data_IF_778321661826
#
_entry.id   IF_778321661826
#
_cell.length_a   1.000
_cell.length_b   1.000
_cell.length_c   1.000
_cell.angle_alpha   90.00
_cell.angle_beta   90.00
_cell.angle_gamma   90.00
#
_symmetry.space_group_name_H-M   'P 1'
#
loop_
_entity.id
_entity.type
_entity.pdbx_description
1 polymer ?
#
# COMPACT_ATOMS: atom_id res chain seq x y z
N UNK A 1 14.49 11.19 76.37
CA UNK A 1 14.65 11.10 75.00
C UNK A 1 14.51 10.07 74.36
N UNK A 2 13.43 9.34 74.40
CA UNK A 2 12.61 8.28 74.02
C UNK A 2 10.89 8.32 73.71
N UNK A 3 10.37 9.60 72.92
CA UNK A 3 8.96 8.92 71.97
C UNK A 3 9.32 9.48 70.74
N UNK A 4 10.52 9.79 70.06
CA UNK A 4 10.30 10.45 68.52
C UNK A 4 11.01 9.40 67.40
N UNK A 5 11.20 7.95 68.02
CA UNK A 5 10.96 7.04 67.21
C UNK A 5 10.26 6.63 66.28
N UNK A 6 9.17 6.44 67.15
CA UNK A 6 7.86 5.42 66.43
C UNK A 6 7.00 6.39 65.41
N UNK A 7 6.82 7.79 65.46
CA UNK A 7 6.22 8.50 64.70
C UNK A 7 7.55 8.43 62.82
N UNK A 8 8.58 8.81 63.07
CA UNK A 8 9.28 8.85 61.52
C UNK A 8 9.05 7.22 60.67
N UNK A 9 8.39 6.60 61.27
CA UNK A 9 8.82 4.93 61.09
C UNK A 9 7.49 4.67 60.25
N UNK A 10 6.14 5.80 60.66
CA UNK A 10 4.76 5.75 60.09
C UNK A 10 4.76 6.85 58.80
N UNK A 11 5.78 7.13 58.77
CA UNK A 11 5.66 8.79 57.82
C UNK A 11 6.75 7.78 56.77
N UNK A 12 7.50 6.72 56.36
CA UNK A 12 8.11 6.02 55.18
C UNK A 12 7.44 5.10 55.12
N UNK A 13 6.36 4.84 55.27
CA UNK A 13 5.44 3.81 54.61
C UNK A 13 4.33 4.08 53.82
N UNK A 14 4.11 5.49 53.65
CA UNK A 14 3.39 6.40 52.62
C UNK A 14 3.89 6.70 51.17
N UNK A 15 5.44 6.10 51.02
CA UNK A 15 5.92 6.12 49.61
C UNK A 15 5.67 4.99 49.37
N UNK A 16 4.21 4.35 48.81
CA UNK A 16 4.45 3.28 47.87
C UNK A 16 5.02 3.70 46.64
N UNK A 17 5.53 2.89 45.86
CA UNK A 17 6.17 3.22 44.42
C UNK A 17 5.19 3.50 43.61
N UNK A 18 5.13 4.88 43.47
CA UNK A 18 4.26 6.02 42.71
C UNK A 18 4.96 5.18 40.91
N UNK A 19 3.49 4.41 40.93
CA UNK A 19 3.70 3.95 39.09
C UNK A 19 3.78 4.95 38.40
N UNK A 20 5.23 4.85 37.91
CA UNK A 20 5.66 4.78 36.64
C UNK A 20 5.00 4.37 35.74
N UNK A 21 4.33 5.25 34.47
CA UNK A 21 3.87 4.72 33.34
C UNK A 21 4.76 3.61 32.63
N UNK A 22 5.10 2.66 32.54
CA UNK A 22 5.64 1.72 32.07
C UNK A 22 5.50 2.20 30.42
N UNK A 23 6.36 2.43 29.44
CA UNK A 23 6.32 2.12 28.36
C UNK A 23 6.55 0.87 28.06
N UNK A 24 5.49 -0.28 27.43
CA UNK A 24 6.01 -1.80 27.44
C UNK A 24 6.91 -1.91 26.36
N UNK A 25 7.84 -2.24 26.13
CA UNK A 25 8.25 -3.22 25.04
C UNK A 25 9.19 -1.35 24.05
N UNK A 26 10.14 -1.33 24.95
CA UNK A 26 11.06 -0.25 24.23
C UNK A 26 11.88 -0.82 23.03
N UNK A 27 11.19 -1.98 22.10
CA UNK A 27 12.07 -2.31 20.70
C UNK A 27 11.36 -2.05 19.80
N UNK A 28 11.31 -0.78 19.03
CA UNK A 28 10.87 -0.29 18.12
C UNK A 28 11.35 0.87 17.67
N UNK A 29 10.98 1.79 16.59
CA UNK A 29 10.83 3.21 16.49
C UNK A 29 10.07 3.77 17.49
N UNK A 30 10.69 4.68 18.21
CA UNK A 30 9.82 4.98 18.91
C UNK A 30 8.58 6.29 18.62
N UNK A 31 7.39 6.03 18.68
CA UNK A 31 6.46 7.60 18.86
C UNK A 31 6.69 8.02 19.70
N UNK A 32 6.81 9.68 19.61
CA UNK A 32 7.13 10.45 20.08
C UNK A 32 5.62 11.41 21.08
N UNK A 33 4.87 10.69 20.11
CA UNK A 33 3.29 11.19 20.44
C UNK A 33 3.33 10.08 21.08
N UNK A 34 3.14 8.67 21.06
CA UNK A 34 2.87 7.88 21.88
C UNK A 34 3.42 7.77 23.03
N UNK A 35 4.75 8.44 23.36
CA UNK A 35 5.57 8.57 24.28
C UNK A 35 5.21 9.27 25.46
N UNK A 36 4.66 10.72 24.61
CA UNK A 36 4.49 11.59 25.58
C UNK A 36 3.14 11.56 26.31
N UNK A 37 2.05 10.78 25.50
CA UNK A 37 0.74 10.24 26.28
C UNK A 37 0.76 9.11 27.03
N UNK A 38 1.67 8.50 27.61
CA UNK A 38 2.30 7.24 28.53
C UNK A 38 1.68 7.62 29.63
N UNK A 39 2.74 8.64 30.72
CA UNK A 39 1.84 9.40 31.86
C UNK A 39 0.66 10.13 31.84
N UNK A 40 -0.03 10.41 30.70
CA UNK A 40 -1.49 10.95 30.57
C UNK A 40 -2.59 10.28 31.00
N UNK A 41 -2.21 8.72 30.49
CA UNK A 41 -3.32 7.98 30.47
C UNK A 41 -2.71 6.66 31.34
N UNK A 42 -1.57 6.81 32.16
CA UNK A 42 -1.66 5.52 33.11
C UNK A 42 -2.24 5.63 34.27
N UNK A 43 -2.68 6.72 34.91
CA UNK A 43 -4.14 6.99 35.75
C UNK A 43 -5.12 6.99 34.99
N UNK A 44 -5.72 6.91 34.19
CA UNK A 44 -6.56 6.18 33.83
C UNK A 44 -6.96 4.70 33.44
N UNK A 45 -5.34 4.18 33.93
CA UNK A 45 -5.46 2.49 33.71
C UNK A 45 -5.38 1.89 32.49
N UNK A 46 -4.75 3.16 31.88
CA UNK A 46 -4.51 2.62 30.45
C UNK A 46 -2.57 2.36 30.10
N UNK A 47 -2.68 1.81 29.25
CA UNK A 47 -0.97 1.44 29.28
C UNK A 47 -1.00 1.87 28.04
N UNK A 48 0.75 2.50 27.62
CA UNK A 48 1.14 2.68 26.20
C UNK A 48 2.22 1.55 25.66
N UNK A 49 1.96 0.87 24.76
CA UNK A 49 3.25 0.53 23.82
C UNK A 49 3.51 1.25 22.44
N UNK A 50 4.77 1.00 22.16
CA UNK A 50 5.27 1.52 20.89
C UNK A 50 5.28 0.08 19.80
N UNK A 51 5.20 -0.52 20.40
CA UNK A 51 4.66 -2.20 19.14
C UNK A 51 3.79 -3.05 20.09
N UNK A 52 2.49 -3.05 19.85
CA UNK A 52 1.56 -3.87 20.47
C UNK A 52 2.26 -5.73 20.23
N UNK A 53 2.81 -6.00 19.40
CA UNK A 53 3.14 -7.67 18.90
C UNK A 53 4.31 -7.77 18.99
N UNK A 54 4.90 -6.86 19.99
CA UNK A 54 6.01 -7.56 20.93
C UNK A 54 5.76 -8.87 21.59
N UNK A 55 6.76 -9.72 21.86
CA UNK A 55 5.96 -11.35 22.20
C UNK A 55 5.77 -11.09 23.70
N UNK A 56 5.89 -10.38 24.36
CA UNK A 56 6.21 -10.08 25.57
C UNK A 56 4.59 -9.29 26.00
N UNK A 57 4.06 -8.72 25.50
CA UNK A 57 2.72 -7.97 25.07
C UNK A 57 1.56 -8.96 24.63
N UNK A 58 1.74 -9.35 23.33
CA UNK A 58 0.98 -10.29 22.59
C UNK A 58 0.38 -11.53 22.92
N UNK A 59 1.49 -12.14 23.82
CA UNK A 59 1.17 -13.35 24.53
C UNK A 59 0.84 -13.20 25.75
N UNK A 60 0.32 -12.20 26.42
CA UNK A 60 -0.55 -12.20 27.17
C UNK A 60 -1.82 -11.60 27.14
N UNK A 61 -2.77 -11.68 27.80
CA UNK A 61 -4.15 -11.21 27.72
C UNK A 61 -3.39 -9.91 29.06
N UNK A 62 -4.05 -8.51 28.05
CA UNK A 62 -4.28 -7.37 28.74
C UNK A 62 -5.10 -7.16 29.81
N UNK A 63 -4.48 -7.44 31.11
CA UNK A 63 -4.75 -6.79 32.53
C UNK A 63 -5.46 -5.43 32.50
N UNK A 64 -4.61 -4.34 31.54
CA UNK A 64 -5.44 -3.12 31.63
C UNK A 64 -5.30 -2.80 29.75
N UNK A 65 -6.12 -1.71 28.88
CA UNK A 65 -6.66 -1.55 27.82
C UNK A 65 -4.99 -0.79 27.49
N UNK A 66 -3.98 -1.76 26.52
CA UNK A 66 -3.19 -0.92 25.95
C UNK A 66 -3.00 0.21 24.42
N UNK A 67 -2.72 1.07 24.24
CA UNK A 67 -2.87 2.26 23.05
C UNK A 67 -1.30 1.89 22.24
N UNK A 68 -1.76 1.43 21.23
CA UNK A 68 -0.55 1.27 20.85
C UNK A 68 -0.47 1.35 18.98
N UNK A 69 0.55 1.07 18.33
CA UNK A 69 1.00 0.79 16.97
C UNK A 69 1.27 -0.83 16.58
N UNK A 70 1.03 -1.29 15.56
CA UNK A 70 1.19 -2.66 15.05
C UNK A 70 2.12 -3.10 14.42
N UNK A 71 2.68 -3.89 14.12
CA UNK A 71 4.15 -4.10 13.26
C UNK A 71 3.85 -4.19 12.15
N UNK A 72 2.65 -4.81 11.49
CA UNK A 72 2.77 -5.22 9.71
C UNK A 72 1.93 -3.86 9.60
N UNK A 73 2.15 -2.41 10.43
CA UNK A 73 1.01 -1.72 10.19
C UNK A 73 2.09 -0.50 10.21
N UNK A 74 2.98 -0.22 9.79
CA UNK A 74 3.58 0.71 10.26
C UNK A 74 3.11 2.32 9.38
N UNK A 75 3.58 3.21 10.11
CA UNK A 75 3.63 4.60 10.22
C UNK A 75 3.27 4.88 7.94
N UNK A 76 2.78 5.90 7.85
CA UNK A 76 2.70 5.84 5.83
C UNK A 76 2.01 4.74 5.31
N UNK A 77 1.53 3.24 6.01
CA UNK A 77 1.01 2.99 5.40
C UNK A 77 -0.52 2.62 5.10
N UNK A 78 -0.69 3.88 3.93
CA UNK A 78 -2.05 3.89 3.62
C UNK A 78 -3.19 2.35 3.33
N UNK A 79 -4.38 2.78 3.44
CA UNK A 79 -5.11 1.36 3.64
C UNK A 79 -5.87 1.75 2.08
N UNK A 80 -6.25 0.29 1.96
CA UNK A 80 -6.80 -0.03 0.72
C UNK A 80 -8.27 -0.32 0.19
N UNK A 81 -8.63 -0.69 -0.64
CA UNK A 81 -9.44 -0.78 -0.65
C UNK A 81 -10.72 -1.36 -0.22
N UNK A 82 -10.25 -2.76 -0.22
CA UNK A 82 -10.43 -3.89 0.53
C UNK A 82 -10.58 -3.28 2.67
N UNK A 83 -9.40 -3.32 2.73
CA UNK A 83 -9.67 -2.35 4.22
C UNK A 83 -10.36 -1.36 4.89
N UNK A 84 -10.66 -0.62 3.45
CA UNK A 84 -11.54 0.62 3.65
C UNK A 84 -13.00 0.17 3.83
N UNK A 85 -13.22 -1.20 3.03
CA UNK A 85 -14.91 -1.43 3.27
C UNK A 85 -15.14 -2.30 4.17
N UNK A 86 -14.37 -3.00 4.49
CA UNK A 86 -14.12 -3.98 6.21
C UNK A 86 -14.76 -3.26 6.91
N UNK A 87 -13.51 -1.85 7.23
CA UNK A 87 -13.71 -1.02 8.29
C UNK A 87 -14.81 -0.57 8.14
N UNK A 88 -15.32 0.35 7.25
CA UNK A 88 -16.38 1.24 6.93
C UNK A 88 -17.81 -0.18 7.20
N UNK A 89 -18.08 -0.65 6.62
CA UNK A 89 -18.97 -2.24 7.66
C UNK A 89 -19.19 -2.67 9.00
N UNK A 90 -17.76 -2.59 9.61
CA UNK A 90 -17.52 -2.81 11.01
C UNK A 90 -18.10 -1.43 12.05
N UNK A 91 -17.92 -0.61 11.43
CA UNK A 91 -18.08 0.67 11.73
C UNK A 91 -19.93 0.82 11.48
N UNK A 92 -20.63 0.64 10.69
CA UNK A 92 -21.78 1.11 10.17
C UNK A 92 -22.25 -0.61 10.84
N UNK A 93 -22.05 -1.43 11.13
CA UNK A 93 -22.45 -2.34 12.10
C UNK A 93 -22.47 -2.33 13.51
N UNK A 94 -22.09 -1.09 13.97
CA UNK A 94 -21.44 -0.68 15.27
C UNK A 94 -20.34 -1.61 16.26
N UNK A 95 -19.60 -2.17 15.15
CA UNK A 95 -18.77 -3.24 15.91
C UNK A 95 -17.18 -2.56 16.59
N UNK A 96 -17.31 -1.55 15.66
CA UNK A 96 -15.90 -0.57 16.09
C UNK A 96 -16.50 0.89 16.47
N UNK A 97 -15.79 2.01 17.19
CA UNK A 97 -15.58 3.67 17.21
C UNK A 97 -14.51 3.71 16.90
N UNK A 98 -14.43 5.15 16.30
CA UNK A 98 -12.87 5.73 15.76
C UNK A 98 -12.76 7.61 16.40
N UNK A 99 -11.40 7.30 16.92
CA UNK A 99 -11.11 8.51 17.09
C UNK A 99 -9.86 8.93 16.60
N UNK A 100 -10.04 10.36 15.77
CA UNK A 100 -9.72 10.46 15.20
C UNK A 100 -8.58 11.86 15.48
N UNK A 101 -7.26 12.02 15.59
CA UNK A 101 -6.42 12.99 16.61
C UNK A 101 -5.58 13.92 15.50
N UNK A 102 -5.59 14.66 15.80
CA UNK A 102 -4.48 15.78 14.48
C UNK A 102 -3.49 16.05 16.05
N UNK A 103 -2.29 16.20 15.60
CA UNK A 103 -1.03 16.84 16.71
C UNK A 103 -0.56 18.02 16.59
N UNK A 104 -1.27 18.39 15.40
CA UNK A 104 -0.90 20.02 15.12
C UNK A 104 -2.03 20.36 14.41
N UNK A 105 -2.74 21.72 15.09
CA UNK A 105 -3.87 22.24 15.05
C UNK A 105 -3.67 23.21 13.69
N UNK A 106 -4.41 22.37 12.34
CA UNK A 106 -4.73 23.54 11.44
C UNK A 106 -5.79 24.60 11.53
N UNK A 107 -5.33 25.95 10.90
CA UNK A 107 -6.43 26.94 11.71
C UNK A 107 -7.86 26.96 11.75
N UNK A 108 -8.46 27.92 11.42
CA UNK A 108 -10.02 28.21 12.00
C UNK A 108 -10.87 27.34 10.43
N UNK A 109 -10.89 26.41 10.44
CA UNK A 109 -11.23 25.76 8.90
C UNK A 109 -12.08 24.17 10.17
N UNK A 110 -12.84 23.61 9.41
CA UNK A 110 -13.21 22.47 9.93
C UNK A 110 -12.52 21.18 10.00
N UNK A 111 -12.36 20.71 11.16
CA UNK A 111 -11.85 18.82 11.38
C UNK A 111 -11.42 18.67 10.02
N UNK A 112 -12.21 18.44 9.17
CA UNK A 112 -11.78 17.26 8.14
C UNK A 112 -10.90 18.08 7.23
N UNK A 113 -11.51 19.56 7.16
CA UNK A 113 -10.19 20.19 5.87
C UNK A 113 -8.65 20.60 6.26
N UNK A 114 -8.55 20.77 7.85
CA UNK A 114 -7.45 20.65 9.10
C UNK A 114 -7.05 18.83 8.91
N UNK A 115 -7.51 18.01 8.80
CA UNK A 115 -7.32 16.58 8.73
C UNK A 115 -6.71 16.55 7.31
N UNK A 116 -7.43 16.64 6.18
CA UNK A 116 -7.05 16.68 4.59
C UNK A 116 -5.42 17.81 4.77
N UNK A 117 -5.20 18.99 5.38
CA UNK A 117 -4.27 19.70 4.95
C UNK A 117 -3.06 19.22 6.01
N UNK A 118 -3.28 18.48 7.18
CA UNK A 118 -1.70 18.04 7.68
C UNK A 118 -1.01 17.05 7.03
N UNK A 119 0.23 17.02 7.48
CA UNK A 119 1.34 15.81 7.14
C UNK A 119 0.46 14.57 7.29
N UNK A 120 0.84 13.34 7.24
CA UNK A 120 0.68 12.73 7.10
C UNK A 120 0.72 11.99 8.05
N UNK A 121 2.15 11.94 9.48
CA UNK A 121 2.75 11.77 10.14
C UNK A 121 1.59 12.86 11.47
N UNK A 122 0.98 14.25 11.02
CA UNK A 122 0.21 13.75 11.88
C UNK A 122 -1.58 13.78 12.06
N UNK A 123 -1.61 13.06 11.75
CA UNK A 123 -3.04 12.34 10.80
C UNK A 123 -3.10 10.86 11.50
N UNK A 124 -3.45 10.87 13.10
CA UNK A 124 -3.94 9.72 13.93
C UNK A 124 -4.95 8.55 14.17
N UNK A 125 -4.91 7.87 13.19
CA UNK A 125 -6.84 7.51 13.41
C UNK A 125 -6.40 6.15 14.13
N UNK A 126 -7.25 6.04 15.71
CA UNK A 126 -7.70 5.32 16.81
C UNK A 126 -8.26 4.51 16.62
N UNK A 127 -8.56 3.01 16.55
CA UNK A 127 -9.87 2.39 16.54
C UNK A 127 -9.87 1.54 17.39
N UNK A 128 -10.79 1.50 17.82
CA UNK A 128 -11.29 0.54 19.01
C UNK A 128 -12.86 -0.42 19.08
N UNK A 129 -12.63 -1.10 19.72
CA UNK A 129 -13.83 -2.03 19.46
C UNK A 129 -15.00 -1.38 20.43
N UNK A 130 -16.14 -2.21 20.16
CA UNK A 130 -17.12 -1.15 20.68
C UNK A 130 -17.88 -1.16 22.05
N UNK A 131 -16.91 -2.06 22.72
CA UNK A 131 -17.33 -2.46 24.24
C UNK A 131 -16.43 -1.75 25.15
N UNK A 132 -15.41 -1.29 24.14
CA UNK A 132 -14.17 -0.21 24.77
C UNK A 132 -14.76 1.11 24.91
N UNK A 133 -15.94 1.46 24.35
CA UNK A 133 -16.29 3.23 24.17
C UNK A 133 -16.27 3.64 25.68
N UNK A 134 -16.18 2.75 26.85
CA UNK A 134 -16.04 3.08 28.13
C UNK A 134 -14.69 3.59 28.12
N UNK A 135 -13.83 3.12 27.72
CA UNK A 135 -12.46 3.13 27.94
C UNK A 135 -12.15 4.62 27.70
N UNK A 136 -12.56 5.00 25.67
CA UNK A 136 -12.51 5.52 24.74
C UNK A 136 -12.73 7.17 25.38
N UNK A 137 -14.00 7.08 26.43
CA UNK A 137 -14.73 8.42 26.69
C UNK A 137 -13.71 9.11 27.72
N UNK A 138 -13.05 7.94 28.59
CA UNK A 138 -12.18 8.39 29.62
C UNK A 138 -10.90 9.12 28.98
N UNK A 139 -10.57 8.76 28.06
CA UNK A 139 -9.07 9.35 27.36
C UNK A 139 -9.83 10.91 26.39
N UNK A 140 -10.74 11.11 26.21
CA UNK A 140 -10.67 12.27 25.53
C UNK A 140 -10.97 13.81 25.98
N UNK A 141 -10.91 13.98 27.10
CA UNK A 141 -10.69 15.23 28.00
C UNK A 141 -9.39 15.31 28.02
N UNK A 142 -8.33 14.38 28.13
CA UNK A 142 -6.60 14.11 28.17
C UNK A 142 -6.14 14.62 26.84
N UNK A 143 -6.87 13.97 25.87
CA UNK A 143 -6.53 13.97 24.65
C UNK A 143 -7.15 15.40 24.00
N UNK A 144 -7.80 16.09 24.40
CA UNK A 144 -8.62 17.13 23.86
C UNK A 144 -7.85 18.38 24.37
N UNK A 145 -7.26 18.03 25.58
CA UNK A 145 -6.29 18.89 26.16
C UNK A 145 -4.93 19.15 25.34
N UNK A 146 -4.46 18.86 24.28
CA UNK A 146 -3.22 18.07 23.54
C UNK A 146 -3.29 18.37 21.91
N UNK A 147 -4.26 18.15 21.67
CA UNK A 147 -4.81 17.36 20.07
C UNK A 147 -5.97 18.35 19.59
N UNK A 148 -6.16 18.18 18.42
CA UNK A 148 -7.54 18.56 17.84
C UNK A 148 -8.10 17.27 17.91
N UNK A 149 -9.36 16.91 18.08
CA UNK A 149 -10.24 15.71 17.93
C UNK A 149 -11.70 15.35 17.17
N UNK A 150 -11.92 14.19 16.93
CA UNK A 150 -13.41 14.23 16.43
C UNK A 150 -13.47 12.36 17.01
N UNK A 151 -14.43 12.46 18.16
CA UNK A 151 -14.73 11.10 18.05
C UNK A 151 -15.65 10.59 17.54
N UNK A 152 -15.99 9.59 16.90
CA UNK A 152 -17.06 9.06 16.13
C UNK A 152 -17.36 7.59 16.55
N UNK A 153 -18.91 7.74 17.31
CA UNK A 153 -19.22 6.69 18.50
C UNK A 153 -19.65 5.62 17.78
N UNK A 154 -19.36 4.04 17.91
CA UNK A 154 -19.95 3.21 17.70
C UNK A 154 -21.27 2.72 17.06
N UNK A 155 -21.52 2.76 15.69
CA UNK A 155 -23.02 2.57 15.60
C UNK A 155 -23.65 3.67 14.85
N UNK A 156 -23.11 4.84 15.05
CA UNK A 156 -23.81 6.03 14.17
C UNK A 156 -23.76 5.77 12.45
N UNK A 157 -24.64 5.23 12.21
CA UNK A 157 -24.48 4.64 10.49
C UNK A 157 -24.53 5.93 10.04
N UNK A 158 -24.66 7.47 10.00
CA UNK A 158 -24.76 8.07 8.93
C UNK A 158 -23.62 8.99 9.26
N UNK A 159 -22.49 8.60 9.46
CA UNK A 159 -21.11 8.73 9.99
C UNK A 159 -19.96 7.71 9.30
N UNK A 160 -21.05 6.73 8.89
CA UNK A 160 -19.46 6.02 8.08
C UNK A 160 -18.60 6.39 7.11
N UNK A 161 -19.47 7.33 6.05
CA UNK A 161 -19.01 8.18 5.13
C UNK A 161 -17.66 9.06 6.24
N UNK A 162 -18.19 9.66 7.01
CA UNK A 162 -17.19 10.50 7.42
C UNK A 162 -15.88 10.11 8.33
N UNK A 163 -15.78 8.27 8.80
CA UNK A 163 -15.36 7.48 9.29
C UNK A 163 -14.12 7.21 8.24
N UNK A 164 -15.04 7.19 7.26
CA UNK A 164 -13.77 6.12 6.00
C UNK A 164 -12.84 7.39 5.10
N UNK A 165 -13.29 8.43 5.01
CA UNK A 165 -12.82 9.27 4.48
C UNK A 165 -11.36 9.87 5.41
N UNK A 166 -11.74 9.59 6.81
CA UNK A 166 -10.59 10.45 7.71
C UNK A 166 -9.96 8.42 7.52
N UNK A 167 -10.17 7.60 7.49
CA UNK A 167 -9.66 5.95 7.42
C UNK A 167 -8.60 6.40 5.97
N UNK A 168 -9.39 6.81 4.67
CA UNK A 168 -8.40 6.68 3.79
C UNK A 168 -7.07 7.34 3.58
N UNK A 169 -6.76 8.27 4.32
CA UNK A 169 -5.79 9.18 4.32
C UNK A 169 -4.72 9.27 5.83
N UNK A 170 -5.73 8.29 6.54
CA UNK A 170 -4.62 8.27 8.12
C UNK A 170 -3.45 7.69 7.96
N UNK A 171 -2.46 8.28 8.22
CA UNK A 171 -0.84 8.69 8.14
C UNK A 171 -0.39 7.47 9.11
N UNK A 172 -0.97 7.49 10.47
CA UNK A 172 -0.54 6.52 11.80
C UNK A 172 -2.07 5.82 11.69
N UNK A 173 -2.05 4.83 11.99
CA UNK A 173 -3.11 3.40 12.51
C UNK A 173 -3.02 3.33 14.02
N UNK A 174 -3.46 3.62 14.91
CA UNK A 174 -3.17 3.06 16.54
C UNK A 174 -4.54 2.40 16.80
N UNK A 175 -4.51 0.90 17.60
CA UNK A 175 -5.48 0.12 17.92
C UNK A 175 -5.42 0.36 19.54
N UNK A 176 -6.77 0.11 20.16
CA UNK A 176 -6.99 -0.03 21.64
C UNK A 176 -6.47 -1.66 21.93
N UNK A 177 -5.67 -2.42 22.23
CA UNK A 177 -5.59 -3.66 22.75
C UNK A 177 -6.19 -3.87 23.90
N UNK A 178 -7.10 -4.38 24.41
CA UNK A 178 -8.13 -5.07 25.28
C UNK A 178 -8.70 -6.19 25.10
N UNK A 179 -9.03 -6.88 26.04
CA UNK A 179 -9.59 -8.20 25.88
C UNK A 179 -11.21 -8.34 24.87
N UNK A 180 -11.94 -7.59 25.27
CA UNK A 180 -12.88 -7.18 23.91
C UNK A 180 -12.29 -7.48 22.54
N UNK A 181 -11.29 -6.42 22.35
CA UNK A 181 -11.01 -5.95 20.96
C UNK A 181 -9.86 -7.54 20.17
N UNK A 182 -9.39 -8.20 21.31
CA UNK A 182 -8.74 -9.54 20.95
C UNK A 182 -9.52 -10.47 20.89
N UNK A 183 -10.78 -10.65 21.60
CA UNK A 183 -11.99 -11.60 21.04
C UNK A 183 -12.29 -11.05 20.19
N UNK A 184 -12.74 -9.91 19.30
CA UNK A 184 -13.19 -9.59 18.22
C UNK A 184 -13.09 -10.23 16.90
N UNK A 185 -13.45 -11.42 16.27
CA UNK A 185 -13.01 -12.21 15.15
C UNK A 185 -13.57 -10.64 14.00
N UNK A 186 -12.32 -10.13 13.40
CA UNK A 186 -12.38 -9.60 12.67
C UNK A 186 -11.34 -9.76 11.72
N UNK A 187 -11.49 -9.56 9.91
CA UNK A 187 -10.11 -9.37 9.05
C UNK A 187 -9.75 -7.85 8.94
N UNK A 188 -10.31 -7.06 9.43
CA UNK A 188 -9.78 -5.49 9.64
C UNK A 188 -8.30 -5.81 10.62
N UNK A 189 -7.05 -5.10 9.50
CA UNK A 189 -6.00 -5.39 10.02
C UNK A 189 -5.57 -4.71 11.38
N UNK A 190 -5.83 -3.67 11.87
CA UNK A 190 -6.07 -3.17 13.25
C UNK A 190 -6.35 -4.41 14.31
N UNK A 191 -7.07 -4.91 13.86
CA UNK A 191 -7.86 -6.45 14.95
C UNK A 191 -7.02 -7.64 14.88
N UNK A 192 -7.04 -8.09 13.23
CA UNK A 192 -6.39 -9.09 13.31
C UNK A 192 -5.32 -9.42 13.71
N UNK A 193 -4.44 -8.34 13.45
CA UNK A 193 -2.90 -8.34 14.36
C UNK A 193 -2.56 -8.23 15.77
N UNK A 194 -4.06 -8.23 16.37
CA UNK A 194 -3.77 -8.44 18.16
C UNK A 194 -4.03 -9.42 18.64
N UNK A 195 -3.03 -9.78 19.49
CA UNK A 195 -2.27 -10.98 20.26
C UNK A 195 -1.27 -11.78 19.07
N UNK A 196 -1.14 -11.06 18.59
CA UNK A 196 -0.22 -12.21 17.67
C UNK A 196 0.93 -11.47 17.58
N UNK A 197 2.30 -11.86 17.65
CA UNK A 197 3.32 -12.04 18.55
C UNK A 197 4.49 -11.86 17.10
N UNK A 198 5.38 -10.38 17.31
CA UNK A 198 6.70 -10.91 16.18
C UNK A 198 7.49 -12.57 16.07
N UNK A 199 7.62 -13.10 14.97
CA UNK A 199 8.69 -13.76 15.19
C UNK A 199 10.22 -13.27 15.11
N UNK A 200 10.37 -14.66 15.14
CA UNK A 200 11.91 -14.82 15.98
C UNK A 200 12.75 -14.05 14.70
N UNK A 201 13.87 -13.03 14.28
CA UNK A 201 14.60 -12.15 13.78
C UNK A 201 13.47 -11.68 12.82
N UNK A 202 12.38 -11.36 13.01
CA UNK A 202 11.55 -10.80 11.83
C UNK A 202 11.21 -9.17 12.41
N UNK A 203 10.40 -8.06 12.04
CA UNK A 203 9.99 -7.05 11.95
C UNK A 203 8.72 -7.36 12.27
N UNK A 204 7.66 -8.80 11.43
CA UNK A 204 6.44 -9.06 11.43
C UNK A 204 5.75 -10.07 11.91
N UNK A 205 5.07 -9.91 12.34
CA UNK A 205 3.75 -10.82 12.54
C UNK A 205 3.42 -12.35 11.30
N UNK A 206 2.81 -11.59 10.04
CA UNK A 206 2.58 -12.29 9.33
C UNK A 206 4.12 -13.13 9.00
N UNK A 207 4.00 -14.86 8.44
CA UNK A 207 5.17 -15.56 8.25
C UNK A 207 4.72 -15.65 6.53
N UNK A 208 5.50 -14.84 6.13
CA UNK A 208 5.54 -15.60 4.22
C UNK A 208 5.57 -16.38 3.94
N UNK A 209 6.31 -17.73 4.96
CA UNK A 209 5.87 -18.82 4.40
C UNK A 209 5.18 -19.94 5.21
N UNK A 210 4.07 -18.86 6.11
CA UNK A 210 2.56 -19.94 6.87
C UNK A 210 1.78 -20.33 5.71
N UNK A 211 0.91 -21.78 6.21
CA UNK A 211 0.52 -22.37 4.79
C UNK A 211 -0.74 -21.08 4.76
N UNK A 212 -1.41 -20.17 5.63
CA UNK A 212 -2.71 -19.33 5.65
C UNK A 212 -1.82 -18.26 4.35
N UNK A 213 -0.24 -18.17 4.61
CA UNK A 213 -0.03 -16.95 3.82
C UNK A 213 0.62 -17.63 2.53
N UNK A 214 1.12 -18.86 2.27
CA UNK A 214 1.26 -19.50 1.90
C UNK A 214 -0.08 -20.01 1.04
N UNK A 215 -1.30 -20.11 1.39
CA UNK A 215 -2.59 -20.07 0.58
C UNK A 215 -2.88 -19.14 0.12
N UNK A 216 -2.81 -17.58 0.38
CA UNK A 216 -2.73 -16.36 -0.47
C UNK A 216 -0.92 -16.84 -1.77
N UNK A 217 0.07 -16.96 -0.82
CA UNK A 217 1.48 -16.99 -1.81
C UNK A 217 1.85 -18.35 -2.04
N UNK A 218 0.33 -19.38 -2.29
CA UNK A 218 0.40 -20.60 -3.06
C UNK A 218 -0.54 -20.56 -3.79
N UNK A 219 -1.49 -19.50 -4.27
CA UNK A 219 -2.74 -19.38 -5.16
C UNK A 219 -1.62 -18.46 -5.65
N UNK A 220 -0.52 -17.56 -5.29
CA UNK A 220 0.48 -17.09 -6.29
C UNK A 220 1.69 -17.36 -6.25
N UNK A 221 1.97 -16.75 -7.51
CA UNK A 221 3.92 -17.42 -8.24
C UNK A 221 4.71 -18.01 -7.68
N UNK A 222 5.77 -18.31 -8.37
CA UNK A 222 6.98 -18.09 -7.93
C UNK A 222 7.48 -16.52 -8.40
N UNK A 223 7.64 -15.36 -7.32
CA UNK A 223 8.28 -14.76 -7.22
C UNK A 223 8.85 -14.10 -8.88
N UNK A 224 8.35 -13.38 -9.48
CA UNK A 224 8.95 -12.83 -10.66
C UNK A 224 9.22 -11.22 -10.93
N UNK A 225 10.51 -10.70 -10.38
CA UNK A 225 10.65 -9.62 -10.02
C UNK A 225 11.18 -9.10 -11.47
N UNK A 226 11.28 -8.00 -12.19
CA UNK A 226 11.49 -7.44 -13.76
C UNK A 226 12.78 -7.49 -13.57
N UNK A 227 13.73 -7.42 -12.32
CA UNK A 227 15.60 -7.41 -11.91
C UNK A 227 16.00 -8.37 -12.26
N UNK A 228 15.16 -9.51 -12.21
CA UNK A 228 15.54 -11.05 -11.94
C UNK A 228 15.60 -11.33 -13.33
N UNK A 229 15.30 -10.97 -14.53
CA UNK A 229 15.83 -11.38 -15.84
C UNK A 229 17.04 -10.88 -16.32
N UNK A 230 17.62 -10.33 -15.81
CA UNK A 230 18.77 -10.14 -15.95
C UNK A 230 19.21 -8.80 -17.15
N UNK A 231 19.85 -8.17 -17.66
CA UNK A 231 19.97 -7.34 -18.53
C UNK A 231 21.15 -7.08 -19.94
N UNK A 232 21.67 -6.37 -20.52
CA UNK A 232 22.73 -6.22 -21.73
C UNK A 232 23.78 -7.46 -21.15
N UNK A 233 24.33 -6.72 -19.65
CA UNK A 233 25.66 -7.39 -19.11
C UNK A 233 25.47 -8.30 -17.97
N UNK A 234 24.26 -8.36 -17.23
CA UNK A 234 23.84 -9.48 -16.30
C UNK A 234 23.29 -10.59 -16.30
N UNK A 235 23.13 -11.87 -15.86
CA UNK A 235 22.61 -12.81 -16.39
C UNK A 235 21.11 -12.72 -15.80
N UNK A 236 20.05 -12.97 -16.58
CA UNK A 236 18.83 -13.41 -15.46
C UNK A 236 19.24 -14.49 -14.03
N UNK A 237 18.70 -14.51 -13.10
CA UNK A 237 18.53 -14.92 -11.90
C UNK A 237 17.07 -16.24 -12.11
N UNK A 238 16.48 -15.62 -13.36
CA UNK A 238 15.13 -16.55 -13.55
C UNK A 238 14.95 -18.01 -13.37
N UNK A 239 14.47 -18.76 -13.20
CA UNK A 239 14.22 -20.28 -13.55
C UNK A 239 13.32 -20.23 -14.68
N UNK A 240 13.65 -20.60 -16.18
CA UNK A 240 13.15 -20.82 -17.37
C UNK A 240 11.26 -21.04 -16.94
N UNK A 241 11.17 -22.20 -15.94
CA UNK A 241 9.72 -22.72 -15.76
C UNK A 241 8.90 -21.69 -14.69
N UNK A 242 9.45 -20.45 -14.44
CA UNK A 242 8.88 -19.37 -13.95
C UNK A 242 8.93 -17.67 -14.35
N UNK A 243 8.83 -17.79 -15.44
CA UNK A 243 8.00 -16.31 -16.30
C UNK A 243 6.93 -16.81 -16.48
N UNK A 244 5.78 -16.66 -15.30
CA UNK A 244 4.67 -16.56 -15.81
C UNK A 244 3.74 -15.37 -16.63
N UNK A 245 3.53 -15.28 -17.66
CA UNK A 245 2.41 -13.77 -18.49
C UNK A 245 4.02 -13.52 -18.81
N UNK A 246 3.92 -13.16 -20.08
CA UNK A 246 4.54 -12.40 -21.04
C UNK A 246 4.66 -11.02 -20.79
N UNK A 247 4.47 -10.43 -19.25
CA UNK A 247 4.58 -9.00 -19.01
C UNK A 247 4.43 -8.60 -17.89
N UNK A 248 5.65 -8.00 -17.59
CA UNK A 248 5.40 -7.79 -16.37
C UNK A 248 6.17 -6.43 -15.85
N UNK A 249 5.27 -5.65 -14.58
CA UNK A 249 5.63 -3.57 -14.80
C UNK A 249 6.13 -3.87 -13.09
N UNK A 250 7.13 -3.09 -13.55
CA UNK A 250 8.28 -3.08 -12.34
C UNK A 250 8.41 -1.74 -11.26
N UNK A 251 8.60 -0.89 -12.43
CA UNK A 251 9.26 0.71 -12.43
C UNK A 251 8.19 1.75 -11.60
N UNK A 252 8.94 2.23 -10.53
CA UNK A 252 7.82 3.69 -10.25
C UNK A 252 8.16 4.41 -10.91
N UNK A 253 7.08 5.49 -10.82
CA UNK A 253 6.89 6.68 -11.57
C UNK A 253 8.26 7.68 -11.71
N UNK A 254 8.67 8.44 -12.31
CA UNK A 254 9.34 9.31 -11.74
C UNK A 254 9.09 10.39 -12.25
N UNK A 255 9.45 11.46 -11.87
CA UNK A 255 8.42 12.91 -11.92
C UNK A 255 9.47 14.23 -12.72
N UNK A 256 9.25 15.09 -13.24
CA UNK A 256 10.61 16.58 -13.79
C UNK A 256 10.53 17.25 -12.33
N UNK A 257 9.57 17.13 -11.57
CA UNK A 257 9.03 18.37 -10.91
C UNK A 257 9.60 17.50 -9.38
N UNK A 258 9.62 17.96 -8.35
CA UNK A 258 9.40 17.59 -7.14
C UNK A 258 8.05 18.05 -6.24
N UNK A 259 7.96 17.79 -5.22
CA UNK A 259 6.50 18.08 -4.57
C UNK A 259 5.26 17.93 -5.07
N UNK A 260 5.14 16.74 -6.21
CA UNK A 260 3.81 16.75 -6.76
C UNK A 260 3.01 16.22 -5.84
N UNK A 261 1.90 16.35 -5.86
CA UNK A 261 0.70 15.60 -5.18
C UNK A 261 -0.08 14.53 -6.28
N UNK A 262 -0.84 13.88 -5.95
CA UNK A 262 -1.98 13.40 -6.72
C UNK A 262 -3.77 13.66 -6.19
N UNK A 263 -4.49 14.22 -7.02
CA UNK A 263 -6.00 14.60 -6.70
C UNK A 263 -6.72 13.88 -7.34
N UNK A 264 -7.73 13.13 -7.37
CA UNK A 264 -8.96 12.82 -7.97
C UNK A 264 -10.29 13.69 -7.47
N UNK A 265 -11.02 14.00 -8.33
CA UNK A 265 -12.06 14.94 -8.38
C UNK A 265 -12.42 14.87 -9.56
N UNK A 266 -13.99 14.55 -9.85
CA UNK A 266 -15.08 14.80 -10.77
C UNK A 266 -14.47 13.90 -11.69
N UNK A 267 -14.44 12.32 -11.52
CA UNK A 267 -13.94 11.41 -11.72
C UNK A 267 -12.69 11.03 -13.01
N UNK A 268 -12.08 12.10 -12.77
CA UNK A 268 -10.49 12.73 -12.98
C UNK A 268 -9.12 12.44 -12.01
N UNK A 269 -7.91 12.54 -12.79
CA UNK A 269 -7.03 12.17 -12.05
C UNK A 269 -5.92 13.32 -12.60
N UNK A 270 -5.40 14.10 -11.51
CA UNK A 270 -4.85 15.45 -11.42
C UNK A 270 -3.21 15.36 -10.99
N UNK A 271 -1.98 15.91 -11.37
CA UNK A 271 -1.09 15.96 -10.99
C UNK A 271 -1.15 17.60 -10.19
N UNK A 272 -1.12 17.62 -8.79
CA UNK A 272 -0.58 19.05 -8.63
C UNK A 272 0.33 19.62 -7.96
N UNK A 273 0.89 20.94 -8.38
CA UNK A 273 2.27 21.17 -7.90
C UNK A 273 2.23 22.17 -6.36
N UNK A 274 3.50 22.26 -5.76
CA UNK A 274 3.52 23.06 -4.74
C UNK A 274 2.57 24.26 -4.64
N UNK A 275 2.92 24.79 -5.84
CA UNK A 275 1.60 26.13 -6.10
C UNK A 275 0.56 26.08 -6.33
N UNK A 276 0.33 24.99 -6.04
CA UNK A 276 -1.18 24.97 -6.11
C UNK A 276 -1.58 24.41 -8.08
N UNK A 277 -0.97 24.85 -8.97
CA UNK A 277 -1.26 24.57 -10.32
C UNK A 277 -0.97 22.93 -10.70
N UNK A 278 -2.59 22.34 -11.44
CA UNK A 278 -3.34 21.63 -11.57
C UNK A 278 -3.02 21.50 -13.09
N UNK A 279 -2.10 20.05 -12.88
CA UNK A 279 -1.79 19.45 -14.50
C UNK A 279 -2.93 18.12 -14.43
N UNK A 280 -3.96 18.51 -15.84
CA UNK A 280 -4.22 17.71 -16.21
C UNK A 280 -3.52 15.86 -16.76
N UNK A 281 -3.64 14.95 -15.52
CA UNK A 281 -3.29 13.56 -16.31
C UNK A 281 -4.00 13.37 -17.54
N UNK A 282 -3.44 12.23 -18.90
CA UNK A 282 -3.72 11.51 -19.82
C UNK A 282 -5.30 10.79 -19.68
N UNK A 283 -6.24 11.08 -19.97
CA UNK A 283 -7.42 10.72 -20.21
C UNK A 283 -7.55 8.91 -19.83
N UNK A 284 -7.86 8.30 -19.40
CA UNK A 284 -8.29 6.70 -19.01
C UNK A 284 -9.46 6.54 -18.41
N UNK A 285 -9.67 5.79 -18.85
CA UNK A 285 -11.50 4.90 -18.25
C UNK A 285 -11.07 4.84 -16.62
N UNK A 286 -11.67 5.18 -15.76
CA UNK A 286 -12.03 4.92 -14.65
C UNK A 286 -11.76 2.91 -14.26
N UNK A 287 -11.86 2.43 -14.60
CA UNK A 287 -11.88 0.87 -14.52
C UNK A 287 -10.47 0.87 -14.29
N UNK A 288 -9.98 1.40 -15.36
CA UNK A 288 -8.32 1.03 -16.28
C UNK A 288 -7.43 1.59 -14.77
N UNK A 289 -7.66 2.76 -14.05
CA UNK A 289 -6.88 3.63 -12.83
C UNK A 289 -6.93 2.55 -12.31
N UNK A 290 -8.48 2.11 -11.77
CA UNK A 290 -8.39 1.19 -10.31
C UNK A 290 -7.86 -0.13 -10.67
N UNK A 291 -7.83 -0.85 -12.00
CA UNK A 291 -7.19 -1.80 -12.48
C UNK A 291 -5.52 -1.65 -11.63
N UNK A 292 -5.23 -0.69 -12.70
CA UNK A 292 -3.72 0.09 -12.24
C UNK A 292 -3.74 0.03 -10.54
N UNK A 293 -3.91 1.06 -10.22
CA UNK A 293 -4.20 0.77 -8.86
C UNK A 293 -4.01 -0.48 -7.89
N UNK A 294 -4.91 -1.38 -8.09
CA UNK A 294 -5.13 -2.43 -7.49
C UNK A 294 -3.87 -3.87 -7.64
N UNK A 295 -3.95 -3.21 -9.52
CA UNK A 295 -2.10 -4.17 -9.72
C UNK A 295 -1.41 -3.51 -9.15
N UNK A 296 -0.99 -2.22 -8.71
CA UNK A 296 0.50 -1.86 -8.06
C UNK A 296 0.27 -1.89 -6.34
N UNK A 297 -0.89 -2.24 -5.76
CA UNK A 297 -1.06 -2.45 -4.46
C UNK A 297 -0.40 -4.33 -4.39
N UNK A 298 -0.83 -4.78 -5.19
CA UNK A 298 -0.93 -6.33 -4.71
C UNK A 298 0.79 -6.24 -5.61
N UNK A 299 1.53 -5.93 -6.48
CA UNK A 299 2.51 -6.44 -6.75
C UNK A 299 3.57 -6.17 -5.63
N UNK A 300 3.60 -5.33 -5.26
CA UNK A 300 4.30 -4.62 -3.78
C UNK A 300 4.16 -5.60 -2.47
N UNK A 301 2.65 -5.66 -2.41
CA UNK A 301 2.65 -7.16 -1.11
C UNK A 301 3.16 -7.90 -1.45
N UNK A 302 3.16 -9.17 -2.71
CA UNK A 302 3.32 -10.23 -2.90
C UNK A 302 4.82 -10.27 -3.97
N UNK A 303 5.72 -9.20 -3.54
CA UNK A 303 6.83 -8.73 -4.33
C UNK A 303 7.38 -9.30 -6.01
N UNK A 304 5.81 -9.28 -6.83
CA UNK A 304 6.03 -9.82 -7.73
C UNK A 304 4.90 -8.89 -9.10
N UNK A 305 6.15 -8.48 -10.63
CA UNK A 305 6.12 -7.81 -11.26
C UNK A 305 4.67 -8.14 -12.77
N UNK A 306 5.09 -9.45 -12.37
CA UNK A 306 4.04 -10.29 -13.49
C UNK A 306 2.59 -10.01 -13.11
N UNK A 307 1.81 -9.70 -14.28
CA UNK A 307 0.23 -9.61 -14.64
C UNK A 307 -0.53 -11.21 -14.58
N UNK A 308 0.18 -11.98 -14.04
CA UNK A 308 -0.29 -13.27 -13.70
C UNK A 308 -0.18 -14.20 -12.77
N UNK A 309 -0.56 -14.52 -11.88
CA UNK A 309 -0.75 -15.74 -10.87
C UNK A 309 -0.30 -17.10 -11.32
N UNK A 310 0.67 -17.78 -10.57
CA UNK A 310 0.52 -18.94 -11.11
C UNK A 310 -0.17 -19.91 -9.25
N UNK A 311 -0.64 -21.02 -9.48
CA UNK A 311 -1.28 -21.57 -8.44
C UNK A 311 -0.62 -22.84 -7.91
N UNK A 312 -1.64 -23.41 -6.91
CA UNK A 312 -0.65 -23.89 -6.06
C UNK A 312 -0.23 -25.43 -7.11
N UNK A 313 -1.25 -25.47 -8.10
CA UNK A 313 -0.96 -26.76 -8.97
C UNK A 313 0.32 -26.13 -10.45
N UNK A 314 0.64 -25.29 -9.98
CA UNK A 314 1.59 -24.75 -11.34
C UNK A 314 0.65 -24.19 -12.49
N UNK A 315 -0.82 -24.34 -12.04
CA UNK A 315 -1.18 -23.58 -13.31
C UNK A 315 -1.03 -21.59 -13.02
N UNK A 316 -0.82 -21.17 -14.56
CA UNK A 316 -1.14 -19.39 -14.88
C UNK A 316 -2.06 -19.05 -15.01
N UNK A 317 -2.63 -18.26 -13.94
CA UNK A 317 -3.97 -17.36 -14.30
C UNK A 317 -3.94 -16.24 -14.31
N UNK A 318 -4.77 -15.20 -15.38
CA UNK A 318 -4.79 -13.80 -14.60
C UNK A 318 -4.63 -13.10 -13.70
N UNK A 319 -3.69 -12.21 -13.18
CA UNK A 319 -3.67 -11.64 -11.52
C UNK A 319 -4.75 -11.40 -10.99
N UNK A 320 -5.37 -11.58 -9.80
CA UNK A 320 -6.74 -11.15 -8.96
C UNK A 320 -7.50 -9.91 -9.05
N UNK A 321 -6.02 -9.18 -8.94
CA UNK A 321 -6.02 -7.81 -9.24
C UNK A 321 -6.36 -7.60 -10.89
N UNK A 322 -6.80 -8.09 -11.58
CA UNK A 322 -6.83 -7.66 -13.33
C UNK A 322 -8.01 -8.21 -13.63
N UNK A 323 -8.27 -9.94 -13.10
CA UNK A 323 -9.19 -10.35 -13.53
C UNK A 323 -10.46 -9.45 -13.60
N UNK A 324 -11.49 -10.30 -14.69
CA UNK A 324 -12.73 -9.70 -14.99
C UNK A 324 -12.76 -8.27 -15.60
N UNK A 325 -11.95 -7.54 -15.98
CA UNK A 325 -11.48 -6.35 -16.89
C UNK A 325 -11.06 -6.17 -18.03
N UNK A 326 -11.34 -5.44 -18.73
CA UNK A 326 -11.12 -5.50 -20.34
C UNK A 326 -9.32 -5.63 -20.43
N UNK A 327 -8.85 -4.48 -19.64
CA UNK A 327 -7.53 -4.45 -18.80
C UNK A 327 -6.57 -5.90 -19.13
N UNK A 328 -7.39 -6.85 -18.28
CA UNK A 328 -6.62 -8.32 -18.66
C UNK A 328 -7.20 -8.90 -20.26
N UNK A 329 -7.74 -8.86 -20.40
CA UNK A 329 -8.25 -9.01 -21.92
C UNK A 329 -7.14 -8.57 -22.84
N UNK A 330 -7.20 -7.38 -22.79
CA UNK A 330 -6.01 -6.61 -23.95
C UNK A 330 -4.52 -6.93 -23.70
N UNK A 331 -3.85 -7.18 -22.14
CA UNK A 331 -2.86 -7.82 -22.11
C UNK A 331 -2.52 -9.39 -22.51
N UNK A 332 -3.44 -10.04 -22.24
CA UNK A 332 -3.44 -11.36 -22.50
C UNK A 332 -2.99 -11.08 -24.34
N UNK A 333 -3.80 -10.55 -24.86
CA UNK A 333 -3.78 -10.48 -26.70
C UNK A 333 -2.66 -9.45 -26.40
N UNK A 334 -1.87 -8.57 -26.25
CA UNK A 334 -0.34 -8.09 -26.18
C UNK A 334 0.44 -8.54 -26.27
N UNK A 335 0.36 -9.78 -25.12
CA UNK A 335 1.59 -10.90 -24.90
C UNK A 335 1.55 -11.56 -25.98
N UNK A 336 0.69 -12.20 -26.93
CA UNK A 336 0.89 -13.08 -28.19
C UNK A 336 1.44 -12.16 -29.42
N UNK A 337 1.15 -10.51 -29.43
CA UNK A 337 2.05 -9.99 -30.52
C UNK A 337 3.08 -10.39 -30.58
N UNK A 338 4.06 -10.57 -30.38
CA UNK A 338 5.32 -10.25 -30.60
C UNK A 338 5.98 -11.14 -31.53
N UNK A 339 5.27 -12.86 -31.67
CA UNK A 339 5.50 -13.60 -32.66
C UNK A 339 4.89 -13.70 -33.28
N UNK A 340 4.10 -12.70 -33.57
CA UNK A 340 3.59 -12.26 -35.19
C UNK A 340 4.55 -11.40 -36.34
N UNK A 341 5.51 -10.80 -35.38
CA UNK A 341 6.28 -10.06 -35.87
C UNK A 341 7.58 -10.39 -35.66
N UNK A 342 7.90 -11.12 -35.15
CA UNK A 342 9.46 -11.90 -35.05
C UNK A 342 9.35 -13.34 -35.37
N UNK A 343 9.84 -13.46 -36.22
CA UNK A 343 9.61 -15.29 -36.75
C UNK A 343 10.94 -16.24 -37.19
N UNK A 344 12.07 -14.96 -36.47
CA UNK A 344 13.41 -15.85 -37.25
C UNK A 344 14.17 -16.19 -35.70
N UNK A 345 13.87 -15.80 -34.53
CA UNK A 345 14.27 -16.17 -33.04
C UNK A 345 13.85 -17.69 -33.10
N UNK A 346 15.01 -18.64 -32.84
CA UNK A 346 14.75 -19.56 -31.91
C UNK A 346 14.11 -19.95 -30.80
N UNK A 347 13.26 -19.03 -30.37
CA UNK A 347 12.81 -18.56 -29.30
C UNK A 347 11.13 -19.01 -29.22
N UNK A 348 10.75 -19.60 -27.70
CA UNK A 348 9.34 -19.96 -27.48
C UNK A 348 8.33 -19.35 -26.87
N UNK A 349 9.37 -17.77 -25.96
CA UNK A 349 8.77 -17.36 -25.10
C UNK A 349 9.40 -15.52 -25.16
N UNK A 350 8.54 -14.58 -25.06
CA UNK A 350 8.80 -13.41 -24.90
C UNK A 350 8.07 -12.75 -23.86
N UNK A 351 8.48 -11.69 -23.31
CA UNK A 351 8.29 -11.33 -22.28
C UNK A 351 8.41 -9.81 -22.51
N UNK A 352 7.17 -8.82 -22.03
CA UNK A 352 6.95 -6.93 -21.93
C UNK A 352 7.68 -6.40 -20.95
N UNK A 353 8.20 -5.88 -20.68
CA UNK A 353 8.60 -5.32 -19.41
C UNK A 353 9.00 -3.62 -19.76
N UNK A 354 8.33 -2.83 -18.76
CA UNK A 354 8.84 -1.14 -18.24
C UNK A 354 9.93 -1.03 -18.18
N UNK A 355 10.69 -0.03 -18.72
CA UNK A 355 12.01 0.21 -18.49
C UNK A 355 12.63 1.68 -17.36
N UNK A 356 11.28 2.54 -17.91
CA UNK A 356 11.67 3.68 -17.05
C UNK A 356 10.11 4.23 -17.54
N UNK A 357 9.21 4.90 -16.42
CA UNK A 357 8.17 5.77 -17.08
C UNK A 357 8.63 6.91 -16.14
N UNK A 358 8.58 8.45 -16.79
CA UNK A 358 8.82 9.65 -16.36
C UNK A 358 7.84 10.02 -17.30
N UNK A 359 7.44 11.36 -15.80
CA UNK A 359 5.85 12.00 -16.09
C UNK A 359 6.70 13.21 -15.93
N UNK A 360 6.02 14.18 -16.87
CA UNK A 360 6.74 15.56 -17.63
C UNK A 360 5.18 16.46 -17.14
N UNK A 361 5.42 17.54 -16.77
CA UNK A 361 4.22 19.04 -16.57
C UNK A 361 4.86 19.96 -17.87
N UNK A 362 4.00 20.41 -18.61
CA UNK A 362 4.27 21.01 -19.47
C UNK A 362 2.66 22.30 -19.34
N UNK A 363 3.17 23.59 -19.31
CA UNK A 363 1.59 24.02 -19.37
C UNK A 363 0.29 23.73 -18.15
N UNK A 364 -0.44 23.23 -19.10
CA UNK A 364 -1.52 22.48 -17.62
C UNK A 364 -1.90 21.15 -18.42
N UNK A 365 -0.83 20.66 -18.95
CA UNK A 365 -0.71 19.26 -18.92
C UNK A 365 0.25 18.67 -18.04
N UNK A 366 -0.06 17.55 -18.08
CA UNK A 366 1.46 16.13 -17.32
C UNK A 366 1.04 15.21 -18.47
N UNK A 367 2.19 14.64 -19.13
CA UNK A 367 2.34 13.94 -20.07
C UNK A 367 3.29 12.82 -19.45
N UNK A 368 3.42 11.73 -19.97
CA UNK A 368 4.45 10.88 -19.55
C UNK A 368 5.10 9.46 -20.47
N UNK A 369 6.01 9.45 -20.57
CA UNK A 369 7.02 8.75 -22.05
C UNK A 369 7.27 7.09 -20.64
N UNK A 370 6.90 6.45 -21.13
CA UNK A 370 7.42 4.74 -20.95
C UNK A 370 8.52 4.26 -22.17
N UNK A 371 9.72 3.91 -21.45
CA UNK A 371 10.57 3.45 -21.84
C UNK A 371 10.25 2.02 -21.94
N UNK A 372 10.44 0.96 -23.07
CA UNK A 372 10.16 -0.52 -22.22
C UNK A 372 10.44 -1.61 -23.50
N UNK A 373 10.89 -2.77 -22.69
CA UNK A 373 11.12 -3.92 -23.82
C UNK A 373 10.28 -5.12 -24.14
N UNK A 374 10.32 -5.39 -25.42
CA UNK A 374 10.36 -6.67 -25.87
C UNK A 374 11.09 -7.68 -25.74
N UNK A 375 11.37 -8.54 -24.77
CA UNK A 375 12.58 -9.65 -24.38
C UNK A 375 11.97 -10.87 -25.32
N UNK A 376 12.84 -12.08 -25.93
CA UNK A 376 12.60 -13.11 -26.70
C UNK A 376 13.93 -14.03 -25.65
N UNK A 377 12.80 -14.82 -25.04
CA UNK A 377 13.76 -15.74 -23.99
C UNK A 377 13.91 -17.07 -24.51
N UNK A 378 15.21 -17.93 -24.26
CA UNK A 378 15.35 -18.98 -24.08
C UNK A 378 15.72 -19.32 -23.15
N UNK A 379 15.70 -20.82 -22.55
CA UNK A 379 16.44 -21.53 -21.35
C UNK A 379 17.86 -21.82 -21.84
N UNK A 380 19.15 -21.69 -20.75
CA UNK A 380 20.31 -22.24 -20.89
C UNK A 380 19.91 -23.86 -20.53
N UNK A 381 21.10 -24.61 -20.45
CA UNK A 381 21.49 -25.68 -20.00
C UNK A 381 20.79 -25.73 -18.92
N UNK A 382 20.94 -25.11 -17.86
CA UNK A 382 20.17 -25.17 -16.44
C UNK A 382 19.06 -25.06 -16.15
N UNK A 383 17.88 -24.84 -17.51
CA UNK A 383 17.10 -24.19 -17.10
C UNK A 383 16.49 -22.99 -16.44
N UNK A 384 17.67 -21.58 -16.99
CA UNK A 384 17.82 -20.00 -16.47
C UNK A 384 17.67 -19.78 -17.69
N UNK A 385 16.47 -19.28 -17.42
CA UNK A 385 15.96 -17.76 -18.31
C UNK A 385 17.09 -16.89 -19.28
N UNK A 386 17.51 -17.12 -20.64
CA UNK A 386 18.24 -16.01 -21.08
C UNK A 386 18.02 -15.28 -22.02
N UNK A 387 18.03 -13.85 -22.16
CA UNK A 387 17.82 -13.12 -23.44
C UNK A 387 18.54 -13.12 -24.42
N UNK A 388 17.81 -13.64 -25.53
CA UNK A 388 18.68 -13.82 -26.90
C UNK A 388 18.82 -12.58 -27.29
N UNK A 389 17.35 -12.02 -27.86
CA UNK A 389 17.36 -10.48 -28.10
C UNK A 389 16.25 -9.84 -27.20
N UNK A 390 16.17 -8.61 -26.93
CA UNK A 390 15.05 -7.26 -26.84
C UNK A 390 15.33 -6.27 -27.92
N UNK A 391 14.17 -5.75 -28.10
CA UNK A 391 13.72 -5.07 -28.64
C UNK A 391 13.66 -3.42 -27.72
N UNK A 392 13.92 -2.24 -27.40
CA UNK A 392 13.38 -1.35 -26.68
C UNK A 392 12.61 -0.72 -27.42
N UNK A 393 11.50 -0.30 -26.87
CA UNK A 393 10.82 0.92 -27.30
C UNK A 393 10.15 2.65 -26.43
N UNK A 394 10.50 3.40 -27.07
CA UNK A 394 9.80 4.82 -26.05
C UNK A 394 8.56 5.07 -26.72
N UNK A 395 7.71 4.67 -25.47
CA UNK A 395 5.85 5.77 -25.86
C UNK A 395 6.12 6.96 -25.23
N UNK A 396 5.07 7.78 -25.65
CA UNK A 396 4.96 8.95 -25.87
C UNK A 396 3.31 9.48 -25.39
N UNK A 397 3.29 9.47 -24.53
CA UNK A 397 1.54 9.82 -24.57
C UNK A 397 1.32 11.30 -25.46
N UNK A 398 2.13 12.47 -25.30
CA UNK A 398 2.02 13.39 -26.23
C UNK A 398 2.03 12.92 -28.02
N UNK A 399 1.03 13.35 -28.24
CA UNK A 399 0.76 12.57 -29.96
C UNK A 399 0.38 11.08 -29.93
N UNK A 400 -0.02 10.55 -28.77
CA UNK A 400 0.41 8.86 -28.63
C UNK A 400 0.72 8.17 -29.65
N UNK A 401 2.58 7.81 -29.52
CA UNK A 401 3.53 7.78 -30.46
C UNK A 401 4.28 6.69 -29.89
N UNK A 402 4.79 5.89 -30.14
CA UNK A 402 5.82 4.41 -30.30
C UNK A 402 6.67 4.69 -31.26
N UNK A 403 7.95 4.80 -30.88
CA UNK A 403 9.17 4.83 -31.71
C UNK A 403 10.22 3.47 -31.14
N UNK A 404 10.44 2.78 -31.82
CA UNK A 404 11.78 1.63 -31.87
C UNK A 404 13.08 2.60 -31.58
N UNK A 405 13.92 2.74 -30.21
CA UNK A 405 15.07 3.22 -30.09
C UNK A 405 16.34 2.40 -29.79
N UNK A 406 15.96 1.11 -29.83
CA UNK A 406 17.55 -0.06 -29.89
C UNK A 406 17.47 -1.57 -29.93
N UNK A 407 18.14 -2.37 -30.41
CA UNK A 407 17.97 -3.75 -29.90
C UNK A 407 18.76 -4.23 -29.44
N UNK A 408 18.69 -4.94 -28.37
CA UNK A 408 20.68 -5.75 -27.69
C UNK A 408 20.09 -7.10 -27.84
N UNK A 409 21.24 -8.16 -26.87
CA UNK A 409 21.57 -9.27 -26.99
C UNK A 409 21.98 -10.10 -28.38
N UNK A 410 22.45 -11.56 -28.04
CA UNK A 410 23.59 -12.22 -28.56
C UNK A 410 23.00 -12.34 -30.41
N UNK A 411 21.27 -12.41 -30.07
CA UNK A 411 20.62 -12.82 -31.23
C UNK A 411 20.24 -11.31 -31.94
N UNK A 412 20.15 -10.10 -31.21
CA UNK A 412 19.92 -8.92 -32.03
C UNK A 412 19.74 -8.72 -33.21
N UNK A 413 21.10 -8.88 -33.78
CA UNK A 413 21.44 -8.71 -35.03
C UNK A 413 20.27 -9.75 -36.29
N UNK A 414 19.94 -10.55 -36.02
CA UNK A 414 18.46 -11.37 -36.85
C UNK A 414 17.52 -11.09 -36.67
N UNK A 415 17.44 -9.50 -36.16
CA UNK A 415 16.28 -8.59 -36.09
C UNK A 415 15.97 -7.90 -37.00
N UNK A 416 17.24 -7.11 -37.64
CA UNK A 416 17.65 -6.16 -38.96
C UNK A 416 17.22 -6.86 -40.00
N UNK A 417 16.70 -5.79 -40.74
CA UNK A 417 15.80 -5.75 -42.17
C UNK A 417 14.89 -6.82 -42.27
N UNK A 418 14.10 -7.25 -41.49
CA UNK A 418 13.46 -8.18 -41.67
C UNK A 418 12.30 -8.45 -40.34
N UNK A 419 12.28 -7.31 -39.67
CA UNK A 419 11.26 -7.01 -38.00
C UNK A 419 10.52 -5.71 -38.70
N UNK A 420 9.40 -6.31 -38.64
CA UNK A 420 8.41 -4.92 -38.64
C UNK A 420 8.33 -4.38 -37.41
N UNK A 421 9.22 -3.56 -36.94
CA UNK A 421 9.54 -2.38 -35.54
C UNK A 421 8.32 -2.01 -35.39
N UNK A 422 7.91 -1.55 -36.23
CA UNK A 422 6.93 0.01 -36.28
C UNK A 422 5.27 -0.96 -35.97
N UNK A 423 5.00 -1.85 -36.27
CA UNK A 423 4.15 -3.05 -36.13
C UNK A 423 3.81 -3.21 -35.23
N UNK A 424 5.15 -3.68 -35.00
CA UNK A 424 5.74 -4.47 -33.19
C UNK A 424 4.95 -3.55 -32.11
N UNK A 425 5.76 -2.44 -32.05
CA UNK A 425 5.81 -1.02 -31.55
C UNK A 425 4.30 -1.08 -30.59
N UNK A 426 3.24 -0.62 -32.16
CA UNK A 426 1.66 -0.27 -32.35
C UNK A 426 1.22 -1.39 -31.85
N UNK A 427 1.13 -2.82 -31.73
CA UNK A 427 0.45 -3.51 -31.58
C UNK A 427 1.24 -3.84 -29.65
N UNK A 428 2.00 -3.34 -29.08
CA UNK A 428 2.30 -3.39 -27.75
C UNK A 428 1.96 -2.05 -27.26
N UNK A 429 1.51 -1.05 -27.29
CA UNK A 429 1.57 0.43 -27.34
C UNK A 429 0.98 0.78 -26.07
N UNK A 430 -0.53 -0.22 -25.83
CA UNK A 430 -1.46 -0.57 -24.84
C UNK A 430 -0.65 -0.62 -23.45
N UNK A 431 0.30 -1.81 -23.45
CA UNK A 431 1.14 -1.95 -22.64
C UNK A 431 1.86 -1.42 -21.68
N UNK A 432 2.40 -0.22 -22.87
CA UNK A 432 3.60 1.12 -22.26
C UNK A 432 1.73 2.10 -21.49
N UNK A 433 1.06 2.11 -22.30
CA UNK A 433 0.12 2.84 -21.36
C UNK A 433 0.00 2.72 -19.92
N UNK A 434 -0.30 1.13 -19.49
CA UNK A 434 -0.84 0.37 -18.77
C UNK A 434 0.54 0.45 -17.44
N UNK A 435 1.64 0.33 -18.17
CA UNK A 435 2.31 0.67 -17.09
C UNK A 435 3.21 1.84 -16.59
N UNK A 436 2.91 3.04 -17.31
CA UNK A 436 2.87 4.22 -16.59
C UNK A 436 1.49 4.62 -15.56
N UNK A 437 0.19 4.19 -15.42
CA UNK A 437 -0.67 3.95 -14.47
C UNK A 437 -0.22 3.22 -13.46
N UNK A 438 0.52 2.06 -13.39
CA UNK A 438 0.96 1.44 -12.45
C UNK A 438 2.21 2.08 -12.06
N UNK A 439 3.14 2.51 -13.00
CA UNK A 439 4.51 3.22 -11.58
C UNK A 439 3.52 4.50 -11.48
N UNK A 440 2.94 5.49 -11.49
CA UNK A 440 2.22 5.97 -10.86
C UNK A 440 1.49 5.82 -9.63
N UNK A 441 0.64 4.66 -9.42
CA UNK A 441 0.32 4.26 -8.68
C UNK A 441 1.02 3.53 -7.67
N UNK A 442 2.08 2.75 -7.77
CA UNK A 442 3.27 1.86 -7.15
C UNK A 442 4.09 3.51 -6.64
N UNK A 443 4.17 4.63 -7.19
CA UNK A 443 4.85 5.86 -6.53
C UNK A 443 3.93 6.43 -5.45
N UNK A 444 2.41 6.22 -5.51
CA UNK A 444 1.59 6.62 -4.49
C UNK A 444 2.00 5.73 -3.24
N UNK A 445 2.11 4.42 -3.96
CA UNK A 445 1.99 3.33 -2.15
C UNK A 445 2.84 3.15 -1.75
N UNK A 446 4.21 3.42 -2.58
CA UNK A 446 5.71 3.61 -1.80
C UNK A 446 5.58 5.02 -0.73
N UNK A 447 4.90 5.88 -0.99
CA UNK A 447 4.77 6.89 -0.36
C UNK A 447 5.66 8.29 -0.94
N UNK A 448 6.38 8.02 -2.21
CA UNK A 448 6.43 9.32 -3.08
C UNK A 448 6.08 9.99 -3.54
N UNK A 449 4.46 9.49 -3.86
CA UNK A 449 3.53 10.52 -4.12
C UNK A 449 2.41 10.78 -3.18
N UNK A 450 2.12 11.66 -2.68
CA UNK A 450 0.77 11.92 -1.80
C UNK A 450 -0.12 12.46 -2.72
N UNK A 451 -1.25 11.23 -2.15
CA UNK A 451 -2.57 11.14 -2.74
C UNK A 451 -3.60 11.39 -1.63
N UNK A 452 -4.00 13.01 -1.12
CA UNK A 452 -5.05 12.48 -0.29
C UNK A 452 -5.99 12.95 -0.42
N UNK A 453 -6.41 14.04 -1.28
CA UNK A 453 -7.68 14.62 -1.40
C UNK A 453 -8.26 13.73 -2.85
N UNK A 454 -9.42 13.52 -2.48
CA UNK A 454 -10.31 12.39 -3.52
C UNK A 454 -9.94 10.83 -3.14
N UNK A 455 -9.10 10.36 -2.32
CA UNK A 455 -8.22 9.28 -2.39
C UNK A 455 -9.72 8.21 -2.14
N UNK A 456 -10.47 8.96 -0.91
CA UNK A 456 -11.92 8.07 -0.51
C UNK A 456 -12.66 7.63 -1.43
N UNK A 457 -13.29 8.39 -2.28
CA UNK A 457 -13.68 8.40 -3.39
C UNK A 457 -13.27 7.64 -4.47
N UNK A 458 -11.63 7.52 -5.03
CA UNK A 458 -11.56 6.76 -5.76
C UNK A 458 -11.06 5.22 -5.08
N UNK A 459 -10.92 5.33 -3.91
CA UNK A 459 -10.88 3.94 -3.02
C UNK A 459 -12.29 3.02 -3.27
N UNK A 460 -13.37 3.87 -3.45
CA UNK A 460 -14.73 3.50 -3.43
C UNK A 460 -14.94 3.17 -4.61
N UNK A 461 -14.16 3.20 -5.84
CA UNK A 461 -14.25 2.80 -7.15
C UNK A 461 -14.44 1.00 -7.38
N UNK A 462 -15.53 0.32 -7.63
CA UNK A 462 -15.15 -0.68 -8.06
C UNK A 462 -14.27 -1.38 -9.49
N UNK A 463 -13.67 -2.82 -9.74
CA UNK A 463 -12.47 -3.10 -10.28
C UNK A 463 -13.50 -2.74 -11.95
N UNK A 464 -14.76 -2.54 -11.88
CA UNK A 464 -15.43 -2.33 -13.20
C UNK A 464 -15.57 -0.57 -13.54
N UNK A 465 -14.81 0.16 -12.62
CA UNK A 465 -15.03 1.82 -12.49
C UNK A 465 -16.33 2.28 -12.19
N UNK A 466 -17.31 1.55 -11.38
CA UNK A 466 -18.79 2.17 -10.69
C UNK A 466 -18.33 2.25 -9.11
N UNK A 467 -18.93 3.58 -8.72
CA UNK A 467 -19.02 3.86 -7.36
C UNK A 467 -19.53 3.30 -6.76
N UNK A 468 -18.92 2.64 -5.77
CA UNK A 468 -19.98 1.49 -4.62
C UNK A 468 -20.70 2.35 -3.68
N UNK A 469 -21.84 2.46 -3.81
CA UNK A 469 -22.43 3.39 -2.80
C UNK A 469 -22.29 3.07 -1.68
N UNK A 470 -22.04 4.09 -0.56
CA UNK A 470 -22.00 3.65 1.13
C UNK A 470 -23.49 3.10 1.23
N UNK A 471 -23.36 2.12 1.67
CA UNK A 471 -24.49 0.78 1.78
C UNK A 471 -25.06 1.64 3.02
N UNK A 472 -26.16 2.16 2.63
CA UNK A 472 -27.19 2.98 3.96
C UNK A 472 -27.82 1.75 4.38
#
# INVERSE_FOLDING_TARGET
MRFLLPMLLCALTLYGPVARAEILGLQGEASPVLAALADLLHPLGIDVAHNLNLRELASREPQRPRLGLLADIPPLTLPMSEELDLWEKAYADGEIGVLALLVEAGGNSSFHDNWLAAPPLARILLSYEAQDEAVVQRMLPVLAGRMQLLHLAPGEHAEAEQGGRLYAVAGQRWVLDSTAARDYRSDIPEFLYLGESLRRNSASVLNPDSRANRRLASSEPAVFLKESLGDEFEASTIPEIIVPGGIAFGEPAVFSQAGLSLLFTQEQLWLLGEDGARYVLPSAPLPVWKAAYDFAVRSSRIASDAIVDIDERGRVRISAALADTDLAYEMVHVDTQPFQYVRRLDVRKSVIIDNRVRFETSGQAANFSTDYEVRFLQADRMRIARTRAAIVYRYLSDGDSVAHIDSWGPDAFRLEGRTDFEGLGASTVAAARYAAWIALFRKVHENGLPFTYGRYEFLKLEKAGRTTPARM
#
